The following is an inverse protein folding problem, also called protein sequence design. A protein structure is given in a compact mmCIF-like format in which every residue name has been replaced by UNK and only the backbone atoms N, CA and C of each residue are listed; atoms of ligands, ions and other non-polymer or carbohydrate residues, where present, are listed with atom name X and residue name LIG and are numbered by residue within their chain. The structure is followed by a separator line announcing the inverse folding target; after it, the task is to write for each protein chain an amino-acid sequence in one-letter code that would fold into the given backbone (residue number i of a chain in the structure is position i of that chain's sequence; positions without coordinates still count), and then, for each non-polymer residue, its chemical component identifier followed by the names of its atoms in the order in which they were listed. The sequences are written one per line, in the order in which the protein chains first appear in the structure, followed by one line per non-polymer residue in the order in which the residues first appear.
data_IF_416070857635
#
_entry.id   IF_416070857635
#
_cell.length_a   1.000
_cell.length_b   1.000
_cell.length_c   1.000
_cell.angle_alpha   90.00
_cell.angle_beta   90.00
_cell.angle_gamma   90.00
#
_symmetry.space_group_name_H-M   'P 1'
#
loop_
_entity.id
_entity.type
_entity.pdbx_description
1 polymer ?
#
# COMPACT_ATOMS: atom_id res chain seq x y z
N UNK A 1 -7.75 37.11 -7.98
CA UNK A 1 -6.91 36.40 -7.31
C UNK A 1 -7.10 36.45 -5.47
N UNK A 2 -7.98 35.15 -5.40
CA UNK A 2 -7.89 34.78 -3.41
C UNK A 2 -6.70 34.74 -2.73
N UNK A 3 -6.58 35.17 -1.49
CA UNK A 3 -5.16 34.84 -0.69
C UNK A 3 -4.65 34.08 -0.27
N UNK A 4 -5.55 32.78 -1.20
CA UNK A 4 -4.92 31.26 -1.10
C UNK A 4 -4.30 30.90 -2.43
N UNK A 5 -4.44 31.56 -3.59
CA UNK A 5 -3.68 31.08 -4.64
C UNK A 5 -2.28 32.08 -4.92
N UNK A 6 -2.18 32.63 -3.82
CA UNK A 6 -0.93 33.84 -3.58
C UNK A 6 -0.08 32.62 -2.74
N UNK A 7 -0.25 32.46 -1.75
CA UNK A 7 0.09 31.31 -1.07
C UNK A 7 0.65 29.78 -1.59
N UNK A 8 -0.43 29.47 -2.40
CA UNK A 8 0.45 28.14 -3.31
C UNK A 8 1.48 28.97 -3.84
N UNK A 9 1.61 29.69 -4.63
CA UNK A 9 2.51 30.50 -5.61
C UNK A 9 4.05 30.54 -4.96
N UNK A 10 3.59 31.30 -3.50
CA UNK A 10 5.06 31.39 -2.77
C UNK A 10 5.58 29.95 -2.15
N UNK A 11 5.13 29.25 -2.15
CA UNK A 11 5.74 27.62 -1.68
C UNK A 11 6.19 27.18 -2.84
N UNK A 12 5.74 27.16 -3.75
CA UNK A 12 6.40 26.28 -5.20
C UNK A 12 7.79 27.43 -5.37
N UNK A 13 7.93 28.54 -5.62
CA UNK A 13 9.27 29.17 -5.73
C UNK A 13 10.26 28.93 -5.17
N UNK A 14 10.28 28.66 -3.80
CA UNK A 14 11.19 28.53 -3.25
C UNK A 14 11.94 27.14 -2.84
N UNK A 15 11.65 26.52 -3.94
CA UNK A 15 12.31 24.96 -4.54
C UNK A 15 13.11 25.53 -6.20
N UNK A 16 13.78 26.54 -6.36
CA UNK A 16 14.39 26.62 -7.24
C UNK A 16 16.01 25.65 -7.18
N UNK A 17 16.19 25.10 -8.11
CA UNK A 17 17.46 23.79 -7.45
C UNK A 17 18.47 24.84 -8.34
N UNK A 18 18.75 25.62 -7.54
CA UNK A 18 20.33 26.48 -7.75
C UNK A 18 21.46 25.65 -8.41
N UNK A 19 21.31 24.93 -9.40
CA UNK A 19 22.66 24.63 -9.80
C UNK A 19 23.47 25.79 -10.80
N UNK A 20 24.28 25.57 -9.44
CA UNK A 20 25.74 26.83 -10.15
C UNK A 20 27.15 25.64 -10.84
N UNK A 21 26.67 26.16 -12.01
CA UNK A 21 28.01 25.07 -12.19
C UNK A 21 29.54 25.73 -12.34
N UNK A 22 29.69 26.62 -11.39
CA UNK A 22 31.24 27.47 -10.95
C UNK A 22 32.01 26.74 -9.27
N UNK A 23 31.04 25.63 -8.59
CA UNK A 23 32.00 25.55 -7.82
C UNK A 23 32.51 23.90 -8.20
N UNK A 24 34.18 23.66 -7.58
CA UNK A 24 35.05 22.34 -7.90
C UNK A 24 33.96 21.43 -7.42
N UNK A 25 33.86 20.22 -7.95
CA UNK A 25 33.23 19.01 -7.70
C UNK A 25 34.20 18.42 -6.30
N UNK A 26 33.13 19.31 -5.20
CA UNK A 26 34.12 18.24 -3.62
C UNK A 26 33.27 17.02 -4.20
N UNK A 27 34.48 16.04 -3.35
CA UNK A 27 34.66 14.36 -3.83
C UNK A 27 33.40 13.65 -2.93
N UNK A 28 32.60 14.62 -2.28
CA UNK A 28 31.38 14.03 -1.87
C UNK A 28 30.22 14.97 -1.88
N UNK A 29 29.25 14.19 -2.85
CA UNK A 29 28.19 15.03 -2.92
C UNK A 29 27.27 14.90 -1.63
N UNK A 30 26.73 15.62 -0.93
CA UNK A 30 26.13 16.11 0.02
C UNK A 30 24.97 14.99 0.01
N UNK A 31 24.89 14.02 0.43
CA UNK A 31 23.44 13.06 0.01
C UNK A 31 22.20 13.73 0.12
N UNK A 32 21.69 14.28 -1.18
CA UNK A 32 20.60 14.65 -1.20
C UNK A 32 19.72 14.10 -0.37
N UNK A 33 18.96 14.20 1.23
CA UNK A 33 18.97 13.79 1.95
C UNK A 33 17.35 13.91 1.18
N UNK A 34 16.71 12.99 0.41
CA UNK A 34 15.40 13.46 0.07
C UNK A 34 14.23 12.57 0.85
N UNK A 35 13.89 13.65 2.01
CA UNK A 35 13.04 13.20 3.10
C UNK A 35 11.86 11.74 3.31
N UNK A 36 11.84 11.79 1.69
CA UNK A 36 10.39 11.30 1.13
C UNK A 36 10.76 9.55 0.57
N UNK A 37 10.02 8.42 0.54
CA UNK A 37 10.16 7.28 -0.02
C UNK A 37 8.92 7.09 -0.53
N UNK A 38 8.93 6.35 -2.06
CA UNK A 38 7.71 5.76 -2.55
C UNK A 38 7.67 3.90 -2.48
N UNK A 39 6.94 3.30 -2.19
CA UNK A 39 6.90 1.65 -2.51
C UNK A 39 5.25 1.55 -3.45
N UNK A 40 5.70 0.30 -3.99
CA UNK A 40 4.68 0.19 -4.74
C UNK A 40 4.80 -1.52 -4.65
N UNK A 41 3.81 -2.19 -4.04
CA UNK A 41 3.00 -3.41 -3.81
C UNK A 41 2.02 -4.31 -4.95
N UNK A 42 2.29 -5.56 -5.46
CA UNK A 42 1.50 -5.97 -6.07
C UNK A 42 1.35 -7.70 -5.19
N UNK A 43 -0.20 -7.93 -5.16
CA UNK A 43 -0.43 -9.07 -4.98
C UNK A 43 -2.17 -9.61 -5.76
N UNK A 44 -1.57 -11.13 -6.00
CA UNK A 44 -2.73 -11.89 -6.70
C UNK A 44 -2.89 -13.04 -5.94
N UNK A 45 -3.99 -13.66 -5.77
CA UNK A 45 -4.59 -14.64 -5.19
C UNK A 45 -5.34 -15.36 -6.52
N UNK A 46 -5.40 -17.01 -6.39
CA UNK A 46 -6.36 -17.42 -7.48
C UNK A 46 -7.61 -17.26 -6.47
N UNK A 47 -8.70 -17.51 -6.85
CA UNK A 47 -10.43 -17.31 -6.22
C UNK A 47 -11.00 -19.23 -6.12
N UNK A 48 -10.90 -19.80 -5.16
CA UNK A 48 -12.16 -20.95 -5.07
C UNK A 48 -13.60 -20.57 -4.39
N UNK A 49 -14.49 -21.66 -4.85
CA UNK A 49 -15.98 -21.68 -4.12
C UNK A 49 -16.16 -22.07 -2.78
N UNK A 50 -16.46 -21.16 -1.54
CA UNK A 50 -16.92 -21.51 -0.62
C UNK A 50 -15.79 -20.35 0.46
N UNK A 51 -15.78 -20.35 1.41
CA UNK A 51 -14.97 -19.60 2.70
C UNK A 51 -15.82 -18.41 2.82
N UNK A 52 -14.49 -17.28 3.18
CA UNK A 52 -14.89 -15.99 3.11
C UNK A 52 -13.57 -15.30 2.45
N UNK A 53 -13.58 -14.41 1.79
CA UNK A 53 -13.14 -13.26 0.91
C UNK A 53 -12.98 -11.99 2.00
N UNK A 54 -11.80 -12.13 2.66
CA UNK A 54 -11.67 -10.32 3.43
C UNK A 54 -10.56 -9.76 2.50
N UNK A 55 -10.98 -8.50 2.04
CA UNK A 55 -10.40 -7.42 1.48
C UNK A 55 -10.03 -5.72 2.75
N UNK A 56 -9.21 -5.50 2.88
CA UNK A 56 -8.32 -4.70 4.09
C UNK A 56 -9.13 -4.96 5.41
N UNK A 57 -8.89 -6.23 5.60
CA UNK A 57 -9.94 -6.77 6.63
C UNK A 57 -11.09 -6.69 6.71
N UNK A 58 -11.71 -6.73 5.95
CA UNK A 58 -13.18 -6.68 5.91
C UNK A 58 -13.75 -7.43 5.16
N UNK A 59 -14.62 -8.66 5.83
CA UNK A 59 -15.20 -9.64 4.55
C UNK A 59 -16.01 -9.43 3.91
N UNK A 60 -16.36 -9.53 2.53
CA UNK A 60 -16.71 -8.61 0.85
C UNK A 60 -17.77 -9.75 0.41
N UNK A 61 -17.36 -11.14 1.00
CA UNK A 61 -17.97 -12.17 0.44
C UNK A 61 -17.54 -13.19 1.33
N UNK A 62 -19.06 -13.98 1.43
CA UNK A 62 -18.73 -15.11 2.24
C UNK A 62 -19.09 -16.74 1.26
N UNK A 63 -19.25 -16.40 -0.03
CA UNK A 63 -19.16 -17.25 -1.04
C UNK A 63 -17.95 -18.02 -1.72
N UNK A 64 -16.81 -17.33 -1.53
CA UNK A 64 -15.79 -17.06 -2.23
C UNK A 64 -14.63 -17.06 -0.83
N UNK A 65 -13.30 -17.81 -1.37
CA UNK A 65 -12.31 -17.96 -0.45
C UNK A 65 -10.78 -17.41 -1.55
N UNK A 66 -10.12 -16.32 -1.06
CA UNK A 66 -8.74 -17.55 -1.95
C UNK A 66 -7.56 -18.30 -1.56
N UNK A 67 -6.89 -18.64 -2.30
CA UNK A 67 -6.08 -19.73 -2.20
C UNK A 67 -4.72 -19.56 -1.67
N UNK A 68 -4.91 -19.27 -0.10
CA UNK A 68 -3.42 -19.07 0.27
C UNK A 68 -3.07 -19.85 1.73
N UNK A 69 -2.37 -18.84 2.09
CA UNK A 69 -1.32 -19.88 3.42
C UNK A 69 -1.96 -18.65 4.79
N UNK A 70 -2.27 -17.82 4.22
CA UNK A 70 -2.77 -16.76 5.23
C UNK A 70 -4.47 -16.50 5.41
N UNK A 71 -5.19 -15.38 5.78
CA UNK A 71 -6.26 -14.97 5.27
C UNK A 71 -6.45 -14.52 4.10
N UNK A 72 -5.49 -14.28 3.11
CA UNK A 72 -5.29 -14.49 1.81
C UNK A 72 -5.83 -12.70 0.97
N UNK A 73 -5.66 -11.61 2.54
CA UNK A 73 -5.98 -10.48 1.66
C UNK A 73 -5.40 -9.77 1.33
N UNK A 74 -5.28 -9.76 0.17
CA UNK A 74 -4.57 -8.89 -0.98
C UNK A 74 -4.35 -7.58 -1.19
N UNK A 75 -5.36 -7.04 -0.46
CA UNK A 75 -5.19 -5.37 -0.43
C UNK A 75 -3.98 -5.03 1.23
N UNK A 76 -3.65 -6.22 2.01
CA UNK A 76 -3.25 -5.98 3.16
C UNK A 76 -1.55 -6.79 2.59
N UNK A 77 -1.34 -7.85 1.94
CA UNK A 77 -0.15 -8.10 0.99
C UNK A 77 0.39 -7.07 0.77
N UNK A 78 -0.62 -6.48 -0.59
CA UNK A 78 0.05 -5.43 -1.38
C UNK A 78 0.62 -4.35 -0.75
N UNK A 79 0.00 -3.99 0.41
CA UNK A 79 0.66 -3.10 1.42
C UNK A 79 1.39 -3.40 1.71
N UNK A 80 1.97 -4.02 2.81
CA UNK A 80 3.16 -4.96 3.15
C UNK A 80 3.84 -4.39 2.59
N UNK A 81 4.01 -5.27 0.81
CA UNK A 81 5.12 -5.40 0.06
C UNK A 81 5.33 -4.02 -0.26
N UNK A 82 4.37 -2.53 -0.45
CA UNK A 82 4.51 -1.45 -0.72
C UNK A 82 5.48 -0.94 0.47
N UNK A 83 5.33 -1.18 1.44
CA UNK A 83 5.98 -0.68 2.54
C UNK A 83 7.16 -0.82 3.10
N UNK A 84 7.19 -2.33 2.75
CA UNK A 84 9.12 -2.86 2.79
C UNK A 84 9.88 -2.59 1.65
N UNK A 85 8.83 -2.10 0.13
CA UNK A 85 9.84 -1.61 -1.08
C UNK A 85 9.93 -0.29 -0.36
N UNK A 86 9.30 0.62 -0.11
CA UNK A 86 9.35 2.24 0.32
C UNK A 86 11.24 2.07 1.14
N UNK A 87 11.00 0.94 2.30
CA UNK A 87 12.13 1.28 3.21
C UNK A 87 13.11 0.45 2.65
N UNK A 88 13.08 -0.63 1.36
CA UNK A 88 14.17 -1.08 0.51
C UNK A 88 14.45 -2.68 1.76
N UNK A 89 13.39 -3.41 2.43
CA UNK A 89 13.79 -4.33 3.33
C UNK A 89 13.23 -5.53 2.50
N UNK A 90 12.93 -5.62 1.35
CA UNK A 90 12.92 -7.20 0.49
C UNK A 90 11.23 -6.74 0.29
N UNK A 91 11.06 -8.18 0.56
CA UNK A 91 9.43 -8.36 0.29
C UNK A 91 8.62 -8.90 1.21
N UNK A 92 6.98 -9.57 1.45
CA UNK A 92 6.66 -10.47 2.34
C UNK A 92 7.09 -11.68 2.32
N UNK A 93 7.42 -11.83 1.61
CA UNK A 93 7.75 -13.82 1.73
C UNK A 93 9.12 -13.62 2.40
N UNK A 94 10.12 -12.80 2.44
CA UNK A 94 11.39 -12.71 3.11
C UNK A 94 10.98 -12.69 4.96
N UNK A 95 9.98 -11.76 5.04
CA UNK A 95 9.35 -11.28 6.18
C UNK A 95 8.50 -12.31 7.00
N UNK A 96 7.59 -13.28 6.49
CA UNK A 96 6.36 -13.91 6.48
C UNK A 96 6.88 -14.94 5.76
N UNK A 97 7.53 -16.04 5.41
CA UNK A 97 8.13 -17.05 4.99
C UNK A 97 6.63 -18.35 4.99
N UNK A 98 5.91 -18.38 3.70
CA UNK A 98 4.85 -19.59 3.95
C UNK A 98 5.24 -21.23 4.53
N UNK A 99 6.77 -21.23 4.28
CA UNK A 99 7.01 -22.53 5.26
C UNK A 99 6.98 -22.56 6.55
N UNK A 100 6.98 -21.43 7.27
CA UNK A 100 7.24 -21.35 8.62
C UNK A 100 5.61 -21.93 9.32
N UNK A 101 5.32 -22.61 9.78
CA UNK A 101 3.91 -22.59 10.41
C UNK A 101 3.21 -21.71 11.78
N UNK A 102 4.33 -20.58 12.01
CA UNK A 102 3.59 -19.60 12.83
C UNK A 102 2.87 -18.51 11.86
N UNK A 103 3.00 -18.44 10.64
CA UNK A 103 1.93 -18.16 9.44
C UNK A 103 0.96 -18.14 9.11
N UNK A 104 0.83 -19.94 9.19
CA UNK A 104 -0.52 -20.78 8.75
C UNK A 104 -1.73 -20.00 8.96
N UNK A 105 -2.68 -19.52 8.26
CA UNK A 105 -3.48 -19.14 8.49
C UNK A 105 -3.49 -17.68 9.54
N UNK A 106 -2.50 -16.98 9.72
CA UNK A 106 -2.42 -15.48 10.47
C UNK A 106 -3.48 -14.47 9.40
N UNK A 107 -4.16 -13.93 10.31
CA UNK A 107 -4.24 -12.76 10.03
C UNK A 107 -3.59 -11.65 9.21
N UNK A 108 -3.89 -11.24 7.97
CA UNK A 108 -2.67 -10.27 7.52
C UNK A 108 -2.66 -8.93 8.26
N UNK A 109 -3.67 -8.39 8.91
CA UNK A 109 -3.67 -7.45 9.41
C UNK A 109 -2.14 -7.25 10.60
N UNK A 110 -2.02 -9.05 10.82
CA UNK A 110 -0.27 -8.75 12.08
C UNK A 110 0.52 -8.59 10.88
N UNK A 111 0.74 -8.37 10.11
CA UNK A 111 1.59 -8.45 8.89
C UNK A 111 1.87 -6.97 8.44
N UNK A 112 0.77 -6.64 8.51
CA UNK A 112 0.48 -4.68 8.13
C UNK A 112 1.27 -3.93 9.93
N UNK A 113 0.39 -4.07 10.36
CA UNK A 113 0.92 -3.59 11.88
C UNK A 113 2.39 -4.08 12.14
N UNK A 114 3.08 -5.40 12.03
CA UNK A 114 4.55 -5.65 12.06
C UNK A 114 5.15 -4.54 11.27
N UNK A 115 5.00 -4.74 10.58
CA UNK A 115 5.74 -3.95 9.25
C UNK A 115 5.74 -1.99 9.35
N UNK A 116 4.48 -2.08 9.21
CA UNK A 116 4.71 -0.12 9.39
C UNK A 116 5.02 0.29 10.87
N UNK A 117 4.79 -0.79 11.90
CA UNK A 117 5.37 -0.36 13.53
C UNK A 117 7.03 -0.41 12.88
N UNK A 118 7.43 -1.14 12.86
CA UNK A 118 9.10 -0.89 11.94
C UNK A 118 9.03 0.55 11.11
N UNK A 119 8.62 0.19 10.57
CA UNK A 119 8.37 2.23 9.45
C UNK A 119 8.90 2.87 10.15
N UNK A 120 8.06 3.12 11.40
CA UNK A 120 7.81 4.23 12.32
C UNK A 120 8.89 4.21 13.94
N UNK A 121 9.41 3.06 13.78
CA UNK A 121 11.02 2.96 14.55
C UNK A 121 12.25 3.49 13.96
N UNK A 122 12.04 3.30 12.58
CA UNK A 122 12.91 3.57 11.64
C UNK A 122 13.45 5.56 11.18
N UNK A 123 11.68 5.87 11.79
CA UNK A 123 11.13 7.24 11.57
C UNK A 123 10.86 7.77 10.46
N UNK A 124 10.09 7.01 10.12
CA UNK A 124 9.34 7.64 9.12
C UNK A 124 7.58 7.24 9.25
N UNK A 125 6.78 8.08 8.70
CA UNK A 125 5.61 8.13 8.91
C UNK A 125 4.98 8.03 7.46
N UNK A 126 3.86 7.20 7.20
CA UNK A 126 2.66 7.31 6.00
C UNK A 126 2.20 8.22 5.38
N UNK A 127 2.48 9.21 4.83
CA UNK A 127 1.64 10.48 4.39
C UNK A 127 0.37 9.91 3.31
N UNK A 128 0.50 9.16 2.52
CA UNK A 128 -0.54 8.50 1.53
C UNK A 128 -0.40 6.97 1.10
N UNK A 129 -1.61 6.91 0.75
CA UNK A 129 -2.21 5.43 0.88
C UNK A 129 -2.93 5.63 -1.08
N UNK A 130 -2.57 4.90 -1.74
CA UNK A 130 -3.44 4.62 -2.74
C UNK A 130 -3.50 3.02 -2.91
N UNK A 131 -4.54 2.54 -3.03
CA UNK A 131 -5.18 0.96 -3.86
C UNK A 131 -5.65 1.02 -4.50
N UNK A 132 -5.36 -0.05 -5.43
CA UNK A 132 -6.05 -0.53 -6.64
C UNK A 132 -6.61 -1.46 -6.50
N UNK A 133 -7.56 -2.19 -6.48
CA UNK A 133 -8.53 -3.35 -6.78
C UNK A 133 -8.48 -4.05 -7.89
N UNK A 134 -8.48 -5.10 -8.17
CA UNK A 134 -9.10 -5.61 -9.62
C UNK A 134 -9.54 -6.88 -9.23
N UNK A 135 -10.95 -6.91 -9.95
CA UNK A 135 -11.71 -7.87 -9.17
C UNK A 135 -13.11 -8.29 -10.08
N UNK A 136 -13.62 -8.99 -10.64
CA UNK A 136 -14.93 -9.04 -11.23
C UNK A 136 -15.84 -9.27 -10.68
N UNK A 137 -16.16 -9.89 -9.32
CA UNK A 137 -16.72 -10.15 -8.25
C UNK A 137 -16.22 -10.31 -7.36
N UNK A 138 -16.66 -9.99 -5.83
CA UNK A 138 -17.90 -9.34 -5.53
C UNK A 138 -17.72 -7.79 -6.02
N UNK A 139 -18.64 -6.95 -5.84
CA UNK A 139 -19.37 -5.68 -6.19
C UNK A 139 -18.12 -4.62 -5.29
N UNK A 140 -17.40 -4.32 -5.61
CA UNK A 140 -16.30 -3.35 -4.24
C UNK A 140 -17.09 -2.26 -3.50
N UNK A 141 -17.50 -1.56 -4.54
CA UNK A 141 -17.92 0.03 -4.59
C UNK A 141 -18.68 0.02 -2.67
N UNK A 142 -19.67 -0.89 -2.37
CA UNK A 142 -20.17 -0.68 -1.34
C UNK A 142 -19.44 -1.01 0.24
N UNK A 143 -18.35 -1.76 -0.13
CA UNK A 143 -17.60 -2.01 0.72
C UNK A 143 -16.11 -1.01 1.16
N UNK A 144 -16.24 -0.06 0.21
CA UNK A 144 -14.76 1.03 0.51
C UNK A 144 -14.76 1.60 1.64
N UNK A 145 -16.06 2.02 1.62
CA UNK A 145 -15.94 3.29 3.27
C UNK A 145 -15.22 2.10 4.10
N UNK A 146 -15.92 0.88 4.63
CA UNK A 146 -15.55 -0.11 5.58
C UNK A 146 -13.98 -0.60 5.46
N UNK A 147 -13.40 -0.85 3.74
CA UNK A 147 -11.78 -0.78 3.96
C UNK A 147 -11.04 0.49 3.94
N UNK A 148 -11.60 1.54 3.90
CA UNK A 148 -10.81 2.70 4.22
C UNK A 148 -10.92 2.86 5.61
N UNK A 149 -11.94 2.60 6.32
CA UNK A 149 -12.05 3.09 7.91
C UNK A 149 -10.86 2.03 8.36
N UNK A 150 -11.06 0.81 8.11
CA UNK A 150 -10.19 -0.39 8.44
C UNK A 150 -8.60 -0.03 8.59
N UNK A 151 -8.25 0.22 7.33
CA UNK A 151 -6.74 0.57 6.49
C UNK A 151 -6.22 1.92 7.98
N UNK A 152 -6.80 2.53 8.24
CA UNK A 152 -6.70 4.15 8.72
C UNK A 152 -6.72 3.77 10.65
N UNK A 153 -7.63 2.60 10.83
CA UNK A 153 -7.15 1.76 11.55
C UNK A 153 -5.96 1.48 12.04
N UNK A 154 -5.57 0.67 11.37
CA UNK A 154 -4.71 -0.17 11.55
C UNK A 154 -3.18 -0.09 11.69
N UNK A 155 -3.25 1.46 10.58
CA UNK A 155 -1.89 2.10 10.38
C UNK A 155 -2.07 3.50 11.39
N UNK A 156 -2.54 3.24 12.25
CA UNK A 156 -3.09 3.98 13.79
C UNK A 156 -3.06 6.18 12.94
N UNK A 157 -3.93 5.86 11.89
CA UNK A 157 -3.82 7.65 11.64
C UNK A 157 -4.95 7.60 10.71
N UNK A 158 -5.76 8.95 11.33
CA UNK A 158 -7.46 9.08 10.64
C UNK A 158 -6.99 10.20 9.68
N UNK A 159 -5.70 10.68 9.74
CA UNK A 159 -5.21 11.89 9.02
C UNK A 159 -4.88 10.92 7.61
N UNK A 160 -4.48 10.15 7.64
CA UNK A 160 -3.50 9.72 6.30
C UNK A 160 -5.01 9.85 4.81
N UNK A 161 -3.74 10.44 3.92
CA UNK A 161 -4.54 10.64 2.61
C UNK A 161 -4.82 9.05 1.81
N UNK A 162 -5.26 8.43 2.24
CA UNK A 162 -5.83 6.90 2.19
C UNK A 162 -7.27 6.76 0.90
N UNK A 163 -7.01 5.93 -0.30
CA UNK A 163 -7.81 5.71 -1.34
C UNK A 163 -7.64 4.58 -1.63
N UNK A 164 -9.23 3.86 -2.29
CA UNK A 164 -9.46 2.80 -2.59
C UNK A 164 -10.05 3.05 -3.97
N UNK A 165 -9.34 2.34 -4.99
CA UNK A 165 -9.82 2.17 -6.42
C UNK A 165 -10.37 0.59 -6.70
N UNK A 166 -11.21 0.55 -7.35
CA UNK A 166 -11.73 -0.41 -7.91
C UNK A 166 -12.21 -0.99 -9.43
N UNK A 167 -11.52 -1.88 -10.11
CA UNK A 167 -12.07 -1.89 -11.17
C UNK A 167 -12.10 -3.30 -11.38
N UNK A 168 -12.67 -3.46 -12.66
CA UNK A 168 -12.45 -4.91 -13.85
C UNK A 168 -12.00 -5.21 -14.24
N UNK A 169 -11.56 -6.15 -15.39
CA UNK A 169 -10.78 -6.28 -16.45
C UNK A 169 -11.67 -6.69 -17.97
N UNK A 170 -12.50 -6.61 -17.76
CA UNK A 170 -13.64 -6.52 -18.48
C UNK A 170 -13.56 -7.83 -19.37
N UNK A 171 -13.55 -8.73 -18.35
CA UNK A 171 -13.54 -10.42 -18.96
C UNK A 171 -12.41 -10.79 -19.52
N UNK A 172 -11.32 -10.09 -19.65
CA UNK A 172 -9.79 -10.40 -19.95
C UNK A 172 -9.09 -11.20 -18.32
N UNK A 173 -8.32 -12.10 -18.95
CA UNK A 173 -7.25 -13.18 -17.99
C UNK A 173 -8.63 -13.46 -17.31
N UNK A 174 -7.34 -14.20 -15.82
CA UNK A 174 -7.79 -14.48 -14.80
C UNK A 174 -8.91 -13.90 -14.04
N UNK A 175 -8.38 -12.78 -13.79
CA UNK A 175 -9.28 -11.96 -13.18
C UNK A 175 -10.23 -11.56 -13.63
N UNK A 176 -10.78 -11.14 -14.79
CA UNK A 176 -11.64 -10.93 -15.62
C UNK A 176 -12.79 -12.19 -15.84
N UNK A 177 -12.34 -13.29 -15.53
CA UNK A 177 -13.02 -14.34 -15.48
C UNK A 177 -13.53 -14.63 -14.05
N UNK A 178 -12.90 -14.42 -13.24
CA UNK A 178 -13.35 -14.28 -11.64
C UNK A 178 -12.82 -15.38 -11.30
N UNK A 179 -11.49 -15.60 -11.84
CA UNK A 179 -10.74 -16.85 -11.09
C UNK A 179 -9.41 -16.31 -10.46
N UNK A 180 -9.22 -15.33 -9.95
CA UNK A 180 -8.37 -14.07 -9.55
C UNK A 180 -8.89 -13.13 -8.95
N UNK A 181 -8.30 -12.28 -7.85
CA UNK A 181 -8.33 -11.18 -7.49
C UNK A 181 -6.81 -10.85 -7.35
N UNK A 182 -6.70 -9.01 -7.69
CA UNK A 182 -5.64 -8.54 -7.41
C UNK A 182 -5.46 -7.14 -6.65
N UNK A 183 -4.47 -6.52 -6.38
CA UNK A 183 -4.20 -5.38 -5.77
C UNK A 183 -3.14 -4.80 -6.31
N UNK A 184 -3.10 -3.35 -6.26
CA UNK A 184 -1.85 -3.05 -6.21
C UNK A 184 -1.87 -1.93 -5.17
N UNK A 185 -0.53 -1.81 -4.30
CA UNK A 185 -0.85 -0.51 -3.29
C UNK A 185 0.52 0.45 -3.53
N UNK A 186 0.11 1.57 -3.87
CA UNK A 186 1.36 2.41 -3.82
C UNK A 186 1.41 3.35 -2.31
N UNK A 187 2.39 3.51 -1.75
CA UNK A 187 2.74 4.72 -0.37
C UNK A 187 3.51 5.81 -0.81
N UNK A 188 3.64 5.95 0.36
CA UNK A 188 4.47 7.36 0.46
C UNK A 188 5.06 7.88 1.85
N UNK A 189 5.94 7.84 1.84
CA UNK A 189 6.40 7.80 3.60
C UNK A 189 7.33 8.67 3.33
N UNK A 190 7.34 9.82 4.85
CA UNK A 190 8.50 11.22 5.04
C UNK A 190 9.19 10.23 6.14
N UNK A 191 10.36 11.09 6.55
CA UNK A 191 11.16 11.09 7.72
C UNK A 191 10.46 12.00 8.34
N UNK A 192 10.36 11.60 9.50
CA UNK A 192 9.67 12.15 10.58
C UNK A 192 10.74 13.02 11.73
#
# INVERSE_FOLDING_TARGET
MTNNEIRIQESISNYELRISNDEPMNENPASILIPFRIGHGYDLHRLQPGGRLLLAGIVVSDQISPVAHSDGDVVLHALVDALLGAMGWGDIGEHFPDTDLKWKGAASRVFVETVYGQVRQAGYELLNLDVTLLAEKPKIKPFKPAMLASLREMLGSEGIAANVKAGTNEGCDAIGRGEAIAAHAVVMLAKT
#
